data_IF_811638625827
#
_entry.id   IF_811638625827
#
_cell.length_a   1.000
_cell.length_b   1.000
_cell.length_c   1.000
_cell.angle_alpha   90.00
_cell.angle_beta   90.00
_cell.angle_gamma   90.00
#
_symmetry.space_group_name_H-M   'P 1'
#
loop_
_entity.id
_entity.type
_entity.pdbx_description
1 polymer ?
#
# COMPACT_ATOMS: atom_id res chain seq x y z
N UNK A 1 -17.71 30.14 26.16
CA UNK A 1 -16.32 30.01 25.75
C UNK A 1 -15.73 28.95 25.80
N UNK A 2 -15.97 27.67 25.18
CA UNK A 2 -14.94 26.43 25.58
C UNK A 2 -15.37 25.45 24.32
N UNK A 3 -14.95 25.10 23.69
CA UNK A 3 -14.84 24.41 22.42
C UNK A 3 -15.05 22.73 22.81
N UNK A 4 -16.24 22.03 22.59
CA UNK A 4 -15.54 20.49 23.09
C UNK A 4 -16.00 20.35 21.40
N UNK A 5 -14.89 20.11 20.61
CA UNK A 5 -15.12 19.37 19.53
C UNK A 5 -14.98 17.62 19.92
N UNK A 6 -16.03 17.55 19.80
CA UNK A 6 -15.77 15.81 19.84
C UNK A 6 -15.24 15.13 18.57
N UNK A 7 -14.37 14.79 19.00
CA UNK A 7 -13.36 14.57 17.33
C UNK A 7 -14.00 13.19 17.20
N UNK A 8 -14.82 12.85 16.12
CA UNK A 8 -15.19 11.39 15.34
C UNK A 8 -14.25 10.67 15.35
N UNK A 9 -15.07 9.83 16.44
CA UNK A 9 -14.45 8.57 16.82
C UNK A 9 -15.29 7.34 15.78
N UNK A 10 -14.09 7.76 14.42
CA UNK A 10 -14.52 6.97 13.69
C UNK A 10 -14.48 5.24 13.91
N UNK A 11 -15.12 4.37 14.37
CA UNK A 11 -15.04 3.25 14.80
C UNK A 11 -14.42 2.46 14.08
N UNK A 12 -13.11 2.49 13.96
CA UNK A 12 -12.14 1.42 13.11
C UNK A 12 -12.55 -0.39 14.37
N UNK A 13 -13.49 -1.03 13.31
CA UNK A 13 -13.51 -2.52 13.66
C UNK A 13 -12.17 -2.94 14.19
N UNK A 14 -12.26 -3.75 14.93
CA UNK A 14 -10.81 -4.14 15.18
C UNK A 14 -10.37 -5.34 13.92
N UNK A 15 -9.38 -5.30 13.16
CA UNK A 15 -8.99 -5.91 12.11
C UNK A 15 -9.80 -5.60 10.72
N UNK A 16 -10.21 -3.95 10.71
CA UNK A 16 -11.05 -4.05 8.94
C UNK A 16 -9.82 -2.78 8.85
N UNK A 17 -9.70 -2.70 7.25
CA UNK A 17 -8.89 -1.58 6.85
C UNK A 17 -9.11 0.22 7.19
N UNK A 18 -8.11 0.45 7.83
CA UNK A 18 -8.68 2.21 7.83
C UNK A 18 -8.80 2.69 6.20
N UNK A 19 -9.24 4.22 6.33
CA UNK A 19 -9.67 5.02 5.37
C UNK A 19 -8.67 4.92 4.46
N UNK A 20 -8.63 5.61 3.04
CA UNK A 20 -7.60 5.34 2.07
C UNK A 20 -7.01 7.15 2.01
N UNK A 21 -5.54 7.02 2.52
CA UNK A 21 -5.12 8.64 2.93
C UNK A 21 -4.09 8.89 1.78
N UNK A 22 -3.46 9.84 2.05
CA UNK A 22 -1.90 9.84 1.44
C UNK A 22 -0.97 9.18 2.19
N UNK A 23 0.42 8.86 1.59
CA UNK A 23 1.42 8.36 2.05
C UNK A 23 2.01 9.51 3.38
N UNK A 24 2.02 8.68 4.58
CA UNK A 24 3.15 8.99 5.55
C UNK A 24 4.02 9.12 5.40
N UNK A 25 5.33 9.09 6.24
CA UNK A 25 6.50 8.77 5.72
C UNK A 25 7.13 7.57 6.18
N UNK A 26 6.70 6.63 6.82
CA UNK A 26 6.99 5.10 6.71
C UNK A 26 6.19 4.76 5.99
N UNK A 27 4.70 4.80 5.54
CA UNK A 27 4.51 4.42 4.15
C UNK A 27 4.95 4.04 3.00
N UNK A 28 5.38 5.66 3.11
CA UNK A 28 6.51 5.64 1.67
C UNK A 28 7.43 5.23 1.70
N UNK A 29 8.23 4.77 3.09
CA UNK A 29 9.25 3.71 2.84
C UNK A 29 8.94 2.23 2.46
N UNK A 30 7.73 1.86 3.45
CA UNK A 30 7.22 0.51 2.58
C UNK A 30 6.67 0.59 1.12
N UNK A 31 6.31 1.47 0.91
CA UNK A 31 5.97 1.46 -0.71
C UNK A 31 7.17 1.34 -1.47
N UNK A 32 7.90 2.21 -0.81
CA UNK A 32 9.34 2.29 -1.66
C UNK A 32 10.36 0.92 -1.95
N UNK A 33 10.23 -0.11 -0.71
CA UNK A 33 11.00 -0.58 0.07
C UNK A 33 10.37 -1.90 -1.21
N UNK A 34 9.19 -2.02 -1.02
CA UNK A 34 7.87 -2.83 -1.92
C UNK A 34 8.04 -2.33 -3.60
N UNK A 35 8.23 -1.32 -4.06
CA UNK A 35 9.22 -1.17 -5.59
C UNK A 35 10.46 -1.67 -5.78
N UNK A 36 11.27 -1.42 -4.49
CA UNK A 36 12.76 -2.22 -5.06
C UNK A 36 12.21 -3.73 -5.33
N UNK A 37 11.53 -4.34 -4.04
CA UNK A 37 11.71 -6.29 -4.19
C UNK A 37 11.15 -5.93 -5.44
N UNK A 38 10.16 -5.20 -6.07
CA UNK A 38 9.79 -6.06 -7.44
C UNK A 38 10.52 -5.62 -8.29
N UNK A 39 11.49 -4.62 -8.41
CA UNK A 39 12.60 -4.45 -9.35
C UNK A 39 13.52 -5.30 -9.45
N UNK A 40 14.02 -6.39 -8.22
CA UNK A 40 15.50 -6.86 -7.85
C UNK A 40 15.42 -8.15 -8.65
N UNK A 41 13.91 -8.45 -9.81
CA UNK A 41 13.62 -9.49 -10.01
C UNK A 41 14.13 -11.07 -10.09
N UNK A 42 13.59 -10.91 -8.86
CA UNK A 42 13.98 -12.54 -7.90
C UNK A 42 12.57 -13.20 -9.10
N UNK A 43 13.28 -14.62 -9.17
CA UNK A 43 11.82 -15.30 -9.74
C UNK A 43 10.28 -15.36 -9.04
N UNK A 44 10.03 -15.00 -8.23
CA UNK A 44 8.60 -14.51 -7.49
C UNK A 44 8.15 -13.22 -7.89
N UNK A 45 9.20 -11.96 -8.27
CA UNK A 45 8.41 -10.61 -8.85
C UNK A 45 8.90 -10.63 -10.59
N UNK A 46 9.25 -11.89 -10.81
CA UNK A 46 9.07 -11.51 -12.39
C UNK A 46 7.46 -11.28 -13.12
N UNK A 47 6.72 -12.01 -12.48
CA UNK A 47 4.87 -11.77 -12.71
C UNK A 47 5.11 -10.22 -12.87
N UNK A 48 5.55 -9.04 -12.10
CA UNK A 48 5.64 -7.73 -11.92
C UNK A 48 6.28 -7.21 -12.74
N UNK A 49 6.99 -7.27 -13.38
CA UNK A 49 7.77 -6.61 -14.60
C UNK A 49 7.09 -5.98 -15.45
N UNK A 50 6.11 -5.98 -16.19
CA UNK A 50 5.42 -5.47 -17.20
C UNK A 50 4.87 -4.17 -15.72
N UNK A 51 5.45 -4.26 -14.98
CA UNK A 51 4.28 -2.81 -14.07
C UNK A 51 5.33 -1.92 -13.57
N UNK A 52 6.52 -2.26 -13.62
CA UNK A 52 7.33 -1.82 -13.27
C UNK A 52 7.81 0.22 -13.78
N UNK A 53 7.25 0.22 -15.00
CA UNK A 53 7.73 1.68 -15.44
C UNK A 53 6.31 2.41 -14.80
N UNK A 54 4.89 1.78 -15.15
CA UNK A 54 3.91 2.12 -13.69
C UNK A 54 4.15 2.86 -12.56
N UNK A 55 5.02 1.68 -11.82
CA UNK A 55 5.13 1.96 -10.48
C UNK A 55 5.88 3.31 -10.59
N UNK A 56 6.95 3.63 -11.23
CA UNK A 56 8.15 4.76 -11.37
C UNK A 56 7.88 5.56 -12.06
N UNK A 57 6.75 5.43 -12.78
CA UNK A 57 6.49 7.05 -13.33
C UNK A 57 4.57 7.33 -12.64
N UNK A 58 4.52 6.85 -11.85
CA UNK A 58 3.23 7.23 -11.05
C UNK A 58 2.67 8.29 -10.98
N UNK A 59 1.36 8.81 -10.66
CA UNK A 59 1.01 10.55 -10.84
C UNK A 59 0.75 10.12 -9.28
N UNK A 60 0.79 9.63 -9.02
CA UNK A 60 0.06 9.11 -7.07
C UNK A 60 -0.11 8.32 -6.34
N UNK A 61 -0.40 8.12 -5.07
CA UNK A 61 -0.43 6.88 -4.19
C UNK A 61 -1.09 7.35 -3.25
N UNK A 62 -2.09 6.64 -3.05
CA UNK A 62 -3.05 6.61 -1.61
C UNK A 62 -2.83 5.11 -1.08
N UNK A 63 -2.77 4.98 0.20
CA UNK A 63 -2.88 3.98 0.94
C UNK A 63 -4.47 3.70 2.34
N UNK A 64 -4.64 2.77 2.28
CA UNK A 64 -5.54 2.33 3.23
C UNK A 64 -4.41 0.50 3.90
N UNK A 65 -4.34 0.90 5.87
CA UNK A 65 -3.65 0.11 6.24
C UNK A 65 -4.57 -0.61 7.02
N UNK A 66 -4.46 -2.12 7.53
CA UNK A 66 -4.89 -2.82 7.84
C UNK A 66 -4.20 -3.43 9.26
N UNK A 67 -4.48 -3.48 10.50
CA UNK A 67 -3.48 -3.63 11.80
C UNK A 67 -4.08 -4.83 12.30
N UNK A 68 -2.60 -5.97 12.18
CA UNK A 68 -2.80 -7.88 11.81
C UNK A 68 -1.90 -8.06 13.18
N UNK A 69 -1.67 -9.45 12.99
CA UNK A 69 0.27 -9.64 13.62
C UNK A 69 1.24 -9.10 12.98
N UNK A 70 0.88 -7.51 12.59
CA UNK A 70 1.91 -6.92 11.30
C UNK A 70 0.97 -6.03 11.28
N UNK A 71 1.24 -5.71 9.60
CA UNK A 71 0.60 -4.68 9.21
C UNK A 71 0.55 -4.94 7.84
N UNK A 72 -0.78 -4.84 7.15
CA UNK A 72 -1.26 -4.68 5.60
C UNK A 72 -1.30 -3.34 5.06
N UNK A 73 -0.66 -3.36 4.20
CA UNK A 73 -0.88 -2.42 3.42
C UNK A 73 -1.50 -2.43 2.08
N UNK A 74 -2.75 -1.47 1.52
CA UNK A 74 -2.99 -1.93 0.25
C UNK A 74 -2.89 -0.10 -0.62
N UNK A 75 -2.08 -0.06 -1.13
CA UNK A 75 -1.30 0.85 -2.24
C UNK A 75 -2.49 0.77 -3.11
N UNK A 76 -3.10 2.23 -3.27
CA UNK A 76 -3.67 2.59 -4.84
C UNK A 76 -2.64 3.57 -5.63
N UNK A 77 -2.07 2.83 -6.78
CA UNK A 77 -1.25 3.49 -7.36
C UNK A 77 -2.23 4.58 -8.78
N UNK A 78 -1.90 5.95 -8.77
CA UNK A 78 -2.44 6.14 -9.62
C UNK A 78 -1.66 6.52 -11.03
N UNK A 79 -1.48 5.53 -12.36
CA UNK A 79 -0.24 5.60 -12.87
C UNK A 79 -0.80 6.80 -13.93
N UNK A 80 0.37 7.15 -14.95
CA UNK A 80 0.23 8.48 -15.93
C UNK A 80 -0.15 7.32 -17.29
N UNK A 81 -0.42 6.26 -17.21
CA UNK A 81 -1.21 5.21 -18.27
C UNK A 81 -2.52 5.31 -18.15
N UNK A 82 -2.94 5.94 -19.68
CA UNK A 82 -4.20 5.62 -20.09
C UNK A 82 -4.74 4.49 -19.94
N UNK A 83 -4.23 3.20 -20.47
CA UNK A 83 -4.59 2.18 -20.36
C UNK A 83 -4.99 1.44 -19.05
N UNK A 84 -3.74 1.60 -18.23
CA UNK A 84 -4.05 1.37 -16.56
C UNK A 84 -3.75 2.61 -15.73
N UNK A 85 -4.55 3.30 -15.41
CA UNK A 85 -5.04 4.45 -15.08
C UNK A 85 -4.54 4.32 -13.17
N UNK A 86 -4.87 2.99 -13.05
CA UNK A 86 -4.72 2.59 -11.08
C UNK A 86 -3.91 1.22 -11.03
N UNK A 87 -2.94 0.99 -10.22
CA UNK A 87 -2.61 -0.28 -9.79
C UNK A 87 -2.47 -0.29 -8.79
N UNK A 88 -3.24 -1.52 -7.89
CA UNK A 88 -3.33 -1.91 -6.81
C UNK A 88 -2.09 -3.16 -6.35
N UNK A 89 -1.32 -2.41 -5.11
CA UNK A 89 -0.47 -3.21 -4.69
C UNK A 89 -0.62 -3.72 -3.00
N UNK A 90 -1.01 -4.84 -2.75
CA UNK A 90 -0.64 -5.04 -1.49
C UNK A 90 0.63 -5.59 -1.02
N UNK A 91 1.01 -5.10 0.54
CA UNK A 91 2.37 -5.01 1.20
C UNK A 91 1.90 -5.86 2.16
N UNK A 92 2.72 -6.93 3.21
CA UNK A 92 2.49 -7.08 4.59
C UNK A 92 4.03 -6.93 4.76
N UNK A 93 3.68 -6.12 6.03
CA UNK A 93 5.20 -6.11 6.99
C UNK A 93 5.11 -6.58 8.49
N UNK A 94 5.41 -7.65 8.86
CA UNK A 94 5.80 -8.36 9.66
C UNK A 94 6.16 -7.88 11.29
N UNK A 95 5.75 -8.12 12.51
CA UNK A 95 6.32 -7.66 13.60
C UNK A 95 7.44 -7.34 14.03
N UNK A 96 7.97 -6.40 14.67
CA UNK A 96 9.51 -6.28 15.15
C UNK A 96 10.07 -7.56 15.01
N UNK A 97 8.96 -8.26 16.61
CA UNK A 97 9.91 -9.68 16.82
C UNK A 97 9.55 -10.89 15.77
N UNK A 98 9.36 -10.71 14.52
CA UNK A 98 9.09 -11.60 13.23
C UNK A 98 9.27 -11.02 12.17
N UNK A 99 10.45 -10.23 11.56
CA UNK A 99 10.34 -9.44 10.82
C UNK A 99 10.18 -10.16 9.10
N UNK A 100 9.17 -9.86 9.17
CA UNK A 100 8.82 -10.06 7.52
C UNK A 100 8.74 -9.04 6.82
N UNK A 101 9.09 -9.05 4.98
CA UNK A 101 8.19 -8.08 4.26
C UNK A 101 8.28 -9.11 2.83
N UNK A 102 6.94 -8.86 2.40
CA UNK A 102 6.21 -9.31 1.64
C UNK A 102 5.58 -8.62 0.46
N UNK A 103 5.61 -8.36 -0.79
CA UNK A 103 4.97 -8.15 -2.00
C UNK A 103 3.83 -9.52 -2.30
N UNK A 104 3.01 -9.26 -1.76
CA UNK A 104 1.37 -10.59 -2.05
C UNK A 104 0.95 -9.95 -2.60
N UNK A 105 0.67 -8.84 -3.63
CA UNK A 105 -0.18 -8.74 -4.97
C UNK A 105 0.02 -7.47 -5.61
N UNK A 106 -0.02 -7.11 -7.06
CA UNK A 106 0.50 -6.45 -7.84
C UNK A 106 -0.77 -6.70 -8.85
N UNK A 107 -1.94 -5.93 -9.26
CA UNK A 107 -2.38 -5.81 -10.36
C UNK A 107 -3.17 -4.51 -10.77
N UNK A 108 -3.99 -4.50 -11.83
CA UNK A 108 -4.40 -3.39 -12.72
C UNK A 108 -5.92 -3.23 -11.94
N UNK A 109 -6.74 -4.62 -12.26
CA UNK A 109 -8.09 -4.39 -11.55
C UNK A 109 -8.42 -4.41 -9.96
N UNK A 110 -9.40 -3.94 -9.54
CA UNK A 110 -9.70 -3.28 -8.20
C UNK A 110 -10.79 -4.66 -7.54
N UNK A 111 -10.04 -5.42 -6.40
CA UNK A 111 -11.00 -5.92 -5.45
C UNK A 111 -9.56 -6.36 -4.36
N UNK A 112 -9.40 -5.56 -3.73
CA UNK A 112 -8.58 -5.60 -2.40
C UNK A 112 -9.49 -5.72 -1.51
#
# INVERSE_FOLDING_TARGET
MEEEIIKETQSQMLGAYGELHTLSEDEQRVFDDAVKCIKSCKLKMAKYSAYIPLLEGHAGVRVKVQIVAGRNFCFEIITTSKETPKLFMKVFEGLPCNPQFEVEDLRAECDC
#
